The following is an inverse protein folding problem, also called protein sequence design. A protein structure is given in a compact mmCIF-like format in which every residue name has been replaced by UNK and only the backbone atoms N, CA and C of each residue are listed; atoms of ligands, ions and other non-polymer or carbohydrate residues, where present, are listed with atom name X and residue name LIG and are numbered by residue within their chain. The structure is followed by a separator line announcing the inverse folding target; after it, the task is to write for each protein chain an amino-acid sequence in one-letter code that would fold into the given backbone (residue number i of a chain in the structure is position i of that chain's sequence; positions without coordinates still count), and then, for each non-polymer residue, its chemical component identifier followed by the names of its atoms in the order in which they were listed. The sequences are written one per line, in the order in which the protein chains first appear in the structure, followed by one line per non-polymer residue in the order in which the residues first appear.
data_IF_728008144648
#
_entry.id   IF_728008144648
#
_cell.length_a   1.000
_cell.length_b   1.000
_cell.length_c   1.000
_cell.angle_alpha   90.00
_cell.angle_beta   90.00
_cell.angle_gamma   90.00
#
_symmetry.space_group_name_H-M   'P 1'
#
loop_
_entity.id
_entity.type
_entity.pdbx_description
1 polymer ?
#
# COMPACT_ATOMS: atom_id res chain seq x y z
N UNK A 1 0.25 6.14 4.27
CA UNK A 1 0.90 4.10 4.49
C UNK A 1 -0.28 3.47 5.52
N UNK A 2 -1.37 2.94 5.12
CA UNK A 2 -2.06 3.19 5.65
C UNK A 2 -1.45 1.21 6.70
N UNK A 3 -1.48 0.69 7.42
CA UNK A 3 -1.93 -0.85 7.99
C UNK A 3 -2.82 -1.51 7.06
N UNK A 4 -2.13 -2.82 6.31
CA UNK A 4 -3.01 -3.31 5.53
C UNK A 4 -3.74 -4.55 5.89
N UNK A 5 -4.99 -4.00 6.92
CA UNK A 5 -6.11 -5.28 7.82
C UNK A 5 -6.98 -6.04 5.89
N UNK A 6 -7.59 -5.05 5.81
CA UNK A 6 -8.30 -5.46 4.39
C UNK A 6 -8.17 -4.66 3.25
N UNK A 7 -8.57 -4.88 2.32
CA UNK A 7 -8.66 -4.02 0.61
C UNK A 7 -9.77 -2.93 0.81
N UNK A 8 -10.81 -3.37 1.98
CA UNK A 8 -11.87 -2.12 1.83
C UNK A 8 -11.83 -1.49 2.43
N UNK A 9 -11.03 -1.41 3.33
CA UNK A 9 -10.75 -0.37 4.21
C UNK A 9 -9.76 0.41 4.14
N UNK A 10 -8.64 0.00 2.45
CA UNK A 10 -7.93 0.90 2.02
C UNK A 10 -8.57 1.91 1.22
N UNK A 11 -9.56 1.11 0.34
CA UNK A 11 -10.69 1.68 -0.49
C UNK A 11 -11.34 2.67 0.17
N UNK A 12 -12.15 2.41 1.48
CA UNK A 12 -12.42 3.29 2.30
C UNK A 12 -11.63 4.72 2.70
N UNK A 13 -10.67 4.36 2.95
CA UNK A 13 -9.59 5.38 3.39
C UNK A 13 -8.91 6.19 1.79
N UNK A 14 -8.92 5.64 1.16
CA UNK A 14 -8.72 6.39 -0.56
C UNK A 14 -9.66 7.40 -0.53
N UNK A 15 -10.70 6.41 -0.72
CA UNK A 15 -12.51 7.32 -1.08
C UNK A 15 -12.44 8.81 0.11
N UNK A 16 -12.41 8.73 1.35
CA UNK A 16 -12.11 9.51 2.31
C UNK A 16 -10.83 10.31 1.72
N UNK A 17 -9.41 10.58 1.47
CA UNK A 17 -8.53 10.65 1.27
C UNK A 17 -8.73 11.55 0.20
N UNK A 18 -9.71 10.74 -0.76
CA UNK A 18 -9.74 11.55 -2.48
C UNK A 18 -7.96 11.40 -3.02
N UNK A 19 -7.54 9.75 -2.82
CA UNK A 19 -6.44 9.56 -3.00
C UNK A 19 -6.75 8.31 -4.21
N UNK A 20 -6.50 8.64 -5.52
CA UNK A 20 -6.35 7.30 -6.56
C UNK A 20 -5.91 5.90 -5.55
N UNK A 21 -6.78 4.90 -6.36
CA UNK A 21 -6.18 3.89 -5.56
C UNK A 21 -5.05 2.84 -5.67
N UNK A 22 -5.01 3.31 -7.41
CA UNK A 22 -3.50 3.07 -7.98
C UNK A 22 -2.08 3.51 -7.41
N UNK A 23 -2.47 4.71 -6.56
CA UNK A 23 -1.21 5.29 -5.85
C UNK A 23 -1.61 4.95 -4.39
N UNK A 24 -1.82 4.03 -3.82
CA UNK A 24 -1.70 3.14 -2.63
C UNK A 24 -0.72 2.31 -2.51
N UNK A 25 -0.13 2.28 -1.87
CA UNK A 25 1.53 1.49 -1.99
C UNK A 25 0.47 0.15 -0.98
N UNK A 26 0.40 -1.02 -2.18
CA UNK A 26 -0.67 -2.09 -1.45
C UNK A 26 0.66 -3.35 -1.31
N UNK A 27 0.88 -4.23 -0.18
CA UNK A 27 1.53 -4.85 -0.26
C UNK A 27 0.31 -6.60 0.14
N UNK A 28 -0.79 -6.46 0.35
CA UNK A 28 -1.63 -7.07 1.10
C UNK A 28 -2.03 -8.13 -0.86
N UNK A 29 -1.54 -7.60 -1.78
CA UNK A 29 -2.67 -8.22 -2.49
C UNK A 29 -1.45 -8.90 -2.90
N UNK A 30 -0.10 -9.27 -2.78
CA UNK A 30 0.66 -10.42 -2.82
C UNK A 30 1.29 -10.84 -1.80
N UNK A 31 1.03 -10.55 -0.62
CA UNK A 31 1.76 -11.26 0.83
C UNK A 31 0.75 -11.29 1.90
N UNK A 32 -0.43 -10.74 1.78
CA UNK A 32 -1.60 -10.63 2.56
C UNK A 32 -1.11 -9.92 3.64
N UNK A 33 -1.88 -9.94 4.81
CA UNK A 33 -1.88 -9.35 6.05
C UNK A 33 -0.10 -10.13 6.91
N UNK A 34 0.92 -8.84 6.34
CA UNK A 34 2.04 -9.71 7.79
C UNK A 34 2.34 -8.89 8.61
N UNK A 35 1.40 -8.30 9.20
CA UNK A 35 1.51 -7.22 10.57
C UNK A 35 2.20 -6.07 10.20
N UNK A 36 3.26 -6.21 11.23
CA UNK A 36 4.80 -5.40 10.74
C UNK A 36 5.46 -5.10 9.40
N UNK A 37 5.48 -6.45 8.78
CA UNK A 37 6.28 -6.39 7.48
C UNK A 37 5.32 -5.99 6.40
N UNK A 38 4.03 -5.74 6.54
CA UNK A 38 3.42 -4.83 5.48
C UNK A 38 3.82 -3.40 5.15
N UNK A 39 4.42 -2.70 5.58
CA UNK A 39 5.02 -1.49 5.47
C UNK A 39 6.00 -1.70 4.59
N UNK A 40 7.06 -2.28 5.26
CA UNK A 40 8.74 -2.70 4.12
C UNK A 40 8.39 -2.95 2.99
N UNK A 41 7.71 -4.40 2.80
CA UNK A 41 7.08 -4.77 1.82
C UNK A 41 6.36 -3.79 0.63
N UNK A 42 5.62 -3.13 1.14
CA UNK A 42 4.68 -2.64 0.36
C UNK A 42 5.37 -1.52 -0.23
N UNK A 43 6.64 -0.99 0.72
CA UNK A 43 7.89 -0.03 0.06
C UNK A 43 8.91 -0.69 -0.69
N UNK A 44 9.17 -1.84 -0.39
CA UNK A 44 10.49 -2.77 -1.25
C UNK A 44 9.61 -2.86 -3.21
N UNK A 45 8.20 -2.90 -2.72
CA UNK A 45 7.50 -3.19 -4.30
C UNK A 45 7.68 -2.14 -5.06
N UNK A 46 7.60 -1.06 -4.16
CA UNK A 46 7.12 0.53 -4.75
C UNK A 46 8.29 1.18 -5.53
N UNK A 47 9.41 0.49 -4.32
CA UNK A 47 10.78 0.50 -4.80
C UNK A 47 11.24 -0.49 -6.18
N UNK A 48 11.11 -1.24 -6.20
CA UNK A 48 11.09 -2.15 -7.35
C UNK A 48 10.51 -2.14 -8.65
N UNK A 49 9.08 -1.49 -8.47
CA UNK A 49 7.84 -0.89 -9.73
C UNK A 49 8.72 0.51 -9.72
N UNK A 50 9.72 1.07 -9.53
CA UNK A 50 10.32 2.52 -9.82
C UNK A 50 8.96 3.61 -9.34
N UNK A 51 7.74 3.74 -8.82
CA UNK A 51 6.62 4.17 -8.45
C UNK A 51 7.57 4.93 -7.46
N UNK A 52 7.92 4.68 -6.50
CA UNK A 52 8.87 5.53 -5.68
C UNK A 52 10.42 6.33 -6.74
N UNK A 53 10.32 7.18 -6.87
CA UNK A 53 11.35 8.68 -7.30
C UNK A 53 12.43 8.89 -5.92
N UNK A 54 13.54 7.82 -5.99
CA UNK A 54 14.74 8.55 -5.24
C UNK A 54 14.54 9.89 -5.61
N UNK A 55 14.17 10.68 -4.45
CA UNK A 55 14.92 12.52 -4.59
C UNK A 55 16.60 12.56 -4.48
#
# INVERSE_FOLDING_TARGET
MPHSANARMIESICNRANIPLDKALMSLQYFGNTSSATIPLAIDLAVKQEKIKKR
#
